data_IF_923325179712
#
_entry.id   IF_923325179712
#
_cell.length_a   1.000
_cell.length_b   1.000
_cell.length_c   1.000
_cell.angle_alpha   90.00
_cell.angle_beta   90.00
_cell.angle_gamma   90.00
#
_symmetry.space_group_name_H-M   'P 1'
#
loop_
_entity.id
_entity.type
_entity.pdbx_description
1 polymer ?
#
# COMPACT_ATOMS: atom_id res chain seq x y z
N UNK A 1 6.71 22.48 -3.70
CA UNK A 1 5.55 22.33 -3.10
C UNK A 1 5.11 21.68 -4.44
N UNK A 2 4.14 20.55 -4.06
CA UNK A 2 4.08 19.40 -5.00
C UNK A 2 2.74 19.11 -4.43
N UNK A 3 1.80 18.95 -5.69
CA UNK A 3 0.49 18.12 -6.06
C UNK A 3 0.43 17.45 -7.65
N UNK A 4 0.81 16.05 -7.12
CA UNK A 4 1.54 15.25 -8.02
C UNK A 4 0.49 13.90 -8.37
N UNK A 5 -0.31 13.56 -8.99
CA UNK A 5 -1.64 12.49 -9.29
C UNK A 5 -0.74 11.74 -10.10
N UNK A 6 -0.87 10.36 -9.73
CA UNK A 6 -0.21 8.84 -10.53
C UNK A 6 -1.15 8.09 -11.21
N UNK A 7 -1.41 7.97 -12.53
CA UNK A 7 -2.30 7.20 -13.31
C UNK A 7 -1.65 5.58 -13.68
N UNK A 8 -1.88 4.84 -13.45
CA UNK A 8 -1.04 3.59 -13.65
C UNK A 8 -2.05 2.52 -14.25
N UNK A 9 -1.25 1.82 -15.87
CA UNK A 9 -2.52 1.00 -16.21
C UNK A 9 -1.45 0.17 -16.95
N UNK A 10 -2.16 -0.88 -18.03
CA UNK A 10 -1.52 -1.86 -18.47
C UNK A 10 -0.34 -1.05 -19.26
N UNK A 11 0.93 -1.52 -19.07
CA UNK A 11 1.93 -0.83 -19.97
C UNK A 11 2.31 0.98 -19.92
N UNK A 12 1.92 1.49 -19.03
CA UNK A 12 1.70 2.65 -18.92
C UNK A 12 1.60 3.38 -17.39
N UNK A 13 1.91 4.93 -17.32
CA UNK A 13 2.30 5.77 -16.29
C UNK A 13 1.94 6.82 -16.60
N UNK A 14 0.60 7.93 -16.15
CA UNK A 14 0.62 8.85 -16.20
C UNK A 14 1.04 9.67 -14.83
N UNK A 15 1.60 10.81 -15.05
CA UNK A 15 1.83 12.25 -13.82
C UNK A 15 1.50 12.96 -14.05
N UNK A 16 0.53 13.54 -13.58
CA UNK A 16 -0.29 14.70 -13.67
C UNK A 16 -0.51 15.69 -12.09
N UNK A 17 0.08 17.01 -12.58
CA UNK A 17 -0.15 17.98 -11.85
C UNK A 17 0.90 19.27 -11.53
N UNK A 18 0.69 19.79 -10.34
CA UNK A 18 1.46 20.95 -10.14
C UNK A 18 2.43 20.92 -9.44
N UNK A 19 3.69 21.53 -9.84
CA UNK A 19 5.07 21.73 -8.86
C UNK A 19 5.35 22.94 -8.53
N UNK A 20 6.27 23.45 -8.13
CA UNK A 20 6.97 24.20 -8.03
C UNK A 20 7.93 24.06 -7.34
N UNK A 21 9.30 24.12 -7.74
CA UNK A 21 10.42 23.83 -7.05
C UNK A 21 11.51 24.03 -8.22
N UNK A 22 12.74 24.91 -7.91
CA UNK A 22 14.41 24.82 -8.47
C UNK A 22 14.48 23.97 -8.71
N UNK A 23 14.76 22.51 -8.18
CA UNK A 23 15.13 21.20 -8.64
C UNK A 23 14.83 20.85 -10.03
N UNK A 24 16.06 20.71 -10.45
CA UNK A 24 15.57 19.72 -11.74
C UNK A 24 15.75 18.24 -11.21
N UNK A 25 14.50 18.21 -11.46
CA UNK A 25 14.10 15.88 -11.50
C UNK A 25 13.73 15.73 -12.80
N UNK A 26 14.23 14.22 -13.01
CA UNK A 26 14.02 13.54 -14.27
C UNK A 26 12.80 12.63 -13.69
N UNK A 27 11.47 13.05 -13.90
CA UNK A 27 10.17 12.64 -13.19
C UNK A 27 10.15 10.73 -14.03
N UNK A 28 10.48 10.48 -14.97
CA UNK A 28 10.64 9.20 -15.60
C UNK A 28 11.49 8.31 -15.39
N UNK A 29 12.77 8.99 -15.06
CA UNK A 29 13.84 7.70 -14.19
C UNK A 29 13.18 7.51 -12.41
N UNK A 30 12.87 8.59 -11.57
CA UNK A 30 12.26 8.58 -10.70
C UNK A 30 11.12 7.32 -10.47
N UNK A 31 9.61 7.72 -11.43
CA UNK A 31 9.05 6.61 -11.96
C UNK A 31 9.42 4.91 -11.92
N UNK A 32 10.01 4.96 -12.77
CA UNK A 32 11.40 3.34 -13.11
C UNK A 32 11.50 2.86 -12.07
N UNK A 33 12.38 3.96 -11.33
CA UNK A 33 13.12 2.94 -9.83
C UNK A 33 11.56 3.03 -9.13
N UNK A 34 10.73 3.85 -8.82
CA UNK A 34 9.76 3.09 -7.85
C UNK A 34 8.82 1.89 -8.54
N UNK A 35 8.88 1.77 -9.55
CA UNK A 35 8.27 0.46 -9.99
C UNK A 35 9.34 -0.46 -10.16
N UNK A 36 10.35 -0.26 -10.09
CA UNK A 36 11.33 -1.55 -10.06
C UNK A 36 11.57 -2.05 -8.89
N UNK A 37 11.81 -0.90 -7.80
CA UNK A 37 11.23 -1.18 -6.31
C UNK A 37 10.51 -1.85 -6.14
N UNK A 38 9.36 -1.65 -6.43
CA UNK A 38 7.93 -2.30 -6.14
C UNK A 38 8.34 -4.25 -6.36
N UNK A 39 8.56 -4.01 -7.59
CA UNK A 39 9.27 -5.44 -8.28
C UNK A 39 8.32 -5.68 -9.54
N UNK A 40 7.54 -4.65 -10.06
CA UNK A 40 7.60 -5.07 -11.27
C UNK A 40 8.60 -5.16 -12.64
N UNK A 41 9.30 -6.09 -12.65
CA UNK A 41 10.49 -6.41 -13.58
C UNK A 41 10.50 -7.06 -15.15
N UNK A 42 9.34 -7.58 -14.31
CA UNK A 42 9.22 -8.80 -15.53
C UNK A 42 8.31 -8.08 -16.73
N UNK A 43 8.77 -8.53 -18.04
CA UNK A 43 7.82 -7.88 -19.30
C UNK A 43 6.48 -9.12 -19.22
N UNK A 44 5.98 -10.00 -18.36
CA UNK A 44 4.96 -10.83 -18.59
C UNK A 44 4.18 -10.31 -17.35
N UNK A 45 4.80 -9.32 -16.85
CA UNK A 45 3.98 -8.53 -15.99
C UNK A 45 2.97 -7.55 -16.69
N UNK A 46 2.81 -7.34 -17.90
CA UNK A 46 2.22 -6.36 -18.88
C UNK A 46 2.25 -4.60 -18.16
N UNK A 47 3.13 -4.99 -17.30
CA UNK A 47 3.60 -3.54 -16.85
C UNK A 47 5.38 -3.84 -16.16
N UNK A 48 6.06 -3.17 -16.38
CA UNK A 48 7.74 -3.38 -16.09
C UNK A 48 8.67 -1.81 -16.42
N UNK A 49 9.13 -1.68 -15.27
CA UNK A 49 10.06 -0.98 -14.84
C UNK A 49 10.73 -0.47 -16.07
N UNK A 50 11.32 -1.22 -17.45
CA UNK A 50 12.22 -0.80 -18.34
C UNK A 50 11.45 -0.35 -19.87
N UNK A 51 10.33 -0.78 -20.00
CA UNK A 51 9.51 -1.05 -21.09
C UNK A 51 8.21 0.05 -20.89
N UNK A 52 7.26 0.13 -19.63
CA UNK A 52 6.26 0.94 -19.71
C UNK A 52 6.57 2.88 -20.20
N UNK A 53 5.66 2.66 -20.88
CA UNK A 53 5.57 4.21 -21.34
C UNK A 53 5.26 5.12 -19.92
N UNK A 54 6.13 6.61 -19.95
CA UNK A 54 5.85 7.58 -18.81
C UNK A 54 5.79 8.84 -19.66
N UNK A 55 4.31 9.28 -19.33
CA UNK A 55 3.66 10.49 -19.24
C UNK A 55 3.71 11.22 -18.59
N UNK A 56 4.20 12.37 -18.53
CA UNK A 56 4.40 13.47 -17.50
C UNK A 56 3.28 14.87 -18.39
N UNK A 57 2.33 15.02 -17.47
CA UNK A 57 1.73 16.54 -17.30
C UNK A 57 1.81 17.46 -16.44
N UNK A 58 2.74 17.40 -15.78
CA UNK A 58 3.06 18.20 -14.63
C UNK A 58 3.69 19.97 -15.36
N UNK A 59 2.97 20.48 -14.52
CA UNK A 59 3.15 22.06 -14.41
C UNK A 59 3.19 23.05 -13.69
N UNK A 60 3.51 24.13 -13.78
CA UNK A 60 2.94 25.41 -12.39
C UNK A 60 2.13 24.96 -12.14
N UNK A 61 1.89 25.29 -10.97
CA UNK A 61 0.43 25.65 -10.43
C UNK A 61 0.00 27.58 -10.94
N UNK A 62 -0.71 27.49 -11.04
CA UNK A 62 -1.57 29.04 -11.38
C UNK A 62 -1.33 29.86 -10.04
N UNK A 63 -0.80 31.46 -11.18
CA UNK A 63 -0.53 32.16 -10.10
C UNK A 63 -1.90 32.85 -9.04
N UNK A 64 -3.01 32.62 -9.07
CA UNK A 64 -4.15 32.51 -9.11
C UNK A 64 -4.05 31.55 -7.50
N UNK A 65 -4.17 30.35 -7.77
CA UNK A 65 -3.81 29.58 -6.46
C UNK A 65 -3.08 29.25 -5.95
N UNK A 66 -1.65 30.19 -6.30
CA UNK A 66 -0.58 30.40 -5.50
C UNK A 66 -0.22 31.26 -4.99
N UNK A 67 -1.38 32.40 -4.44
CA UNK A 67 -1.44 33.23 -3.59
C UNK A 67 -2.10 33.25 -2.37
N UNK A 68 -2.96 31.39 -2.64
CA UNK A 68 -3.54 31.05 -1.24
C UNK A 68 -2.44 30.15 -0.59
N UNK A 69 -1.46 29.64 -1.25
CA UNK A 69 -0.74 28.41 -1.12
C UNK A 69 0.64 29.17 -0.49
N UNK A 70 1.78 29.98 -1.23
CA UNK A 70 2.52 30.99 -0.73
C UNK A 70 2.48 32.57 -0.05
N UNK A 71 2.30 31.80 1.87
CA UNK A 71 2.32 32.91 2.23
C UNK A 71 3.25 33.47 3.17
N UNK A 72 3.65 34.31 3.12
CA UNK A 72 5.10 34.76 4.37
C UNK A 72 4.26 35.13 5.40
N UNK A 73 5.50 34.39 6.53
CA UNK A 73 5.21 34.75 7.86
C UNK A 73 5.52 36.06 8.49
N UNK A 74 5.30 37.15 8.50
CA UNK A 74 5.64 38.57 9.19
C UNK A 74 5.86 38.62 10.40
N UNK A 75 5.80 37.42 11.02
CA UNK A 75 5.89 37.02 12.46
C UNK A 75 6.38 35.82 12.81
N UNK A 76 7.05 35.76 14.17
CA UNK A 76 6.69 34.28 14.64
C UNK A 76 6.05 33.40 15.95
N UNK A 77 4.63 34.52 15.71
CA UNK A 77 3.91 33.93 16.68
C UNK A 77 3.14 32.24 15.86
N UNK A 78 2.41 31.76 16.73
CA UNK A 78 1.77 30.45 16.32
C UNK A 78 0.83 30.77 15.48
N UNK A 79 -0.10 32.18 15.52
CA UNK A 79 -0.99 32.07 14.59
C UNK A 79 -0.27 32.50 13.05
N UNK A 80 0.49 33.62 13.04
CA UNK A 80 1.08 33.80 11.45
C UNK A 80 1.72 32.72 11.38
N UNK A 81 2.72 31.89 11.66
CA UNK A 81 2.91 30.61 11.51
C UNK A 81 1.95 29.59 11.11
N UNK A 82 1.44 29.44 11.49
CA UNK A 82 -0.17 28.73 10.97
C UNK A 82 -0.47 29.21 10.01
N UNK A 83 -1.09 30.28 9.40
CA UNK A 83 -1.56 31.54 8.33
C UNK A 83 -0.83 31.14 7.13
N UNK A 84 0.45 30.97 7.57
CA UNK A 84 1.91 31.31 6.50
C UNK A 84 1.85 29.61 6.13
N UNK A 85 1.37 28.60 6.82
CA UNK A 85 1.26 26.95 5.81
C UNK A 85 0.59 27.52 4.44
N UNK A 86 -0.33 28.02 3.96
CA UNK A 86 -1.54 28.42 3.53
C UNK A 86 -2.38 26.56 3.11
N UNK A 87 -3.07 26.89 1.98
CA UNK A 87 -3.82 25.93 1.38
C UNK A 87 -4.21 26.50 0.27
N UNK A 88 -4.15 25.09 -0.76
CA UNK A 88 -4.77 25.20 -1.88
C UNK A 88 -6.19 25.40 -2.72
N UNK A 89 -6.62 24.55 -1.48
CA UNK A 89 -8.15 24.14 -1.25
C UNK A 89 -8.98 24.31 0.38
N UNK A 90 -10.11 24.54 0.33
CA UNK A 90 -10.74 23.90 1.72
C UNK A 90 -10.84 22.72 1.74
N UNK A 91 -10.65 21.90 2.85
CA UNK A 91 -11.22 20.33 3.38
C UNK A 91 -11.52 20.57 4.89
N UNK A 92 -12.66 19.33 4.76
CA UNK A 92 -12.70 19.02 6.24
C UNK A 92 -11.82 17.25 6.43
N UNK A 93 -11.40 16.82 7.58
CA UNK A 93 -10.65 16.01 7.71
C UNK A 93 -10.97 15.31 9.05
N UNK A 94 -10.66 14.07 8.83
CA UNK A 94 -11.02 13.39 10.00
C UNK A 94 -9.94 12.50 10.40
N UNK A 95 -9.86 12.23 11.94
CA UNK A 95 -8.87 11.56 12.35
C UNK A 95 -9.27 10.72 13.03
N UNK A 96 -8.76 9.40 13.43
CA UNK A 96 -8.62 8.29 14.71
C UNK A 96 -7.40 7.47 15.20
N UNK A 97 -7.55 7.55 16.33
CA UNK A 97 -6.29 6.98 16.93
C UNK A 97 -6.83 6.04 17.83
N UNK A 98 -5.87 4.73 18.35
CA UNK A 98 -6.11 4.01 19.21
C UNK A 98 -4.88 3.56 20.07
N UNK A 99 -4.48 3.00 21.08
CA UNK A 99 -3.84 2.69 22.05
C UNK A 99 -3.44 0.93 21.82
N UNK A 100 -4.42 0.05 21.09
CA UNK A 100 -4.14 -1.01 20.30
C UNK A 100 -2.87 -1.56 19.90
N UNK A 101 -1.96 -0.58 19.50
CA UNK A 101 -0.89 -0.64 18.91
C UNK A 101 -0.02 0.44 18.99
N UNK A 102 1.35 0.24 19.06
CA UNK A 102 2.64 1.38 19.50
C UNK A 102 2.36 2.78 18.47
N UNK A 103 1.94 2.22 17.55
CA UNK A 103 1.56 3.54 16.10
C UNK A 103 0.57 4.11 16.15
N UNK A 104 -0.21 3.53 17.11
CA UNK A 104 -1.52 4.43 17.31
C UNK A 104 -2.74 3.98 16.38
N UNK A 105 -2.48 2.96 15.68
CA UNK A 105 -2.83 2.45 14.41
C UNK A 105 -4.44 1.15 14.86
N UNK A 106 -5.68 1.48 14.68
CA UNK A 106 -6.30 0.07 15.26
C UNK A 106 -5.44 -1.30 14.77
N UNK A 107 -5.71 -2.08 15.16
CA UNK A 107 -4.94 -3.36 15.40
C UNK A 107 -5.58 -4.10 14.04
N UNK A 108 -6.66 -3.98 13.87
CA UNK A 108 -7.02 -4.84 12.71
C UNK A 108 -5.93 -4.57 11.56
N UNK A 109 -6.35 -3.11 10.99
CA UNK A 109 -5.60 -2.39 10.03
C UNK A 109 -3.80 -2.66 10.25
N UNK A 110 -2.94 -2.37 11.57
CA UNK A 110 -1.44 -2.66 11.51
C UNK A 110 -1.65 -4.12 11.16
N UNK A 111 -2.16 -5.02 11.57
CA UNK A 111 -1.75 -6.74 11.14
C UNK A 111 -2.12 -6.68 9.91
N UNK A 112 -2.91 -6.46 9.35
CA UNK A 112 -3.36 -6.54 7.35
C UNK A 112 -2.21 -5.79 6.96
N UNK A 113 -1.91 -4.40 7.40
CA UNK A 113 -0.62 -4.15 6.56
C UNK A 113 1.04 -4.98 7.19
N UNK A 114 0.75 -5.41 8.22
CA UNK A 114 1.84 -6.01 8.75
C UNK A 114 1.75 -7.80 7.51
N UNK A 115 0.89 -7.72 7.44
CA UNK A 115 0.85 -9.40 6.59
C UNK A 115 1.58 -8.91 5.00
N UNK A 116 1.11 -7.92 4.42
CA UNK A 116 1.91 -7.39 3.15
C UNK A 116 3.19 -6.83 3.00
N UNK A 117 3.60 -6.47 4.18
CA UNK A 117 4.86 -6.27 4.36
C UNK A 117 5.52 -7.40 4.24
N UNK A 118 5.35 -8.34 5.53
CA UNK A 118 5.85 -9.66 4.79
C UNK A 118 6.07 -10.52 3.89
N UNK A 119 4.51 -10.38 3.45
CA UNK A 119 4.89 -10.87 1.84
C UNK A 119 5.53 -9.94 0.97
N UNK A 120 5.70 -8.59 1.09
CA UNK A 120 6.61 -8.29 -0.08
C UNK A 120 8.10 -8.76 0.21
N UNK A 121 8.32 -8.90 1.72
CA UNK A 121 9.71 -9.18 2.61
C UNK A 121 10.20 -10.65 2.04
N UNK A 122 8.93 -12.01 2.10
CA UNK A 122 9.58 -12.65 1.12
C UNK A 122 9.50 -13.32 -0.05
N UNK A 123 9.01 -12.41 -0.59
CA UNK A 123 8.84 -12.25 -2.36
C UNK A 123 10.11 -11.82 -2.62
N UNK A 124 10.76 -10.70 -2.08
CA UNK A 124 12.17 -10.15 -2.18
C UNK A 124 13.01 -10.67 -2.05
N UNK A 125 13.10 -11.06 -0.55
CA UNK A 125 14.31 -12.15 -0.58
C UNK A 125 14.43 -13.49 -1.39
N UNK A 126 13.45 -13.61 -2.42
CA UNK A 126 13.72 -15.21 -3.53
C UNK A 126 13.79 -16.45 -2.86
N UNK A 127 13.65 -16.62 -1.57
CA UNK A 127 14.30 -17.99 -1.44
C UNK A 127 12.76 -18.86 -1.05
N UNK A 128 11.83 -18.18 0.15
CA UNK A 128 10.39 -18.76 0.16
C UNK A 128 9.78 -18.48 -0.79
N UNK A 129 8.64 -18.80 -1.25
CA UNK A 129 7.58 -18.65 -1.96
C UNK A 129 8.00 -17.66 -3.02
N UNK A 130 8.75 -18.31 -4.29
CA UNK A 130 9.35 -17.78 -5.21
C UNK A 130 8.15 -17.19 -6.21
N UNK A 131 6.98 -17.50 -5.84
CA UNK A 131 5.87 -17.79 -7.34
C UNK A 131 5.42 -16.44 -6.26
N UNK A 132 5.68 -15.39 -5.75
CA UNK A 132 4.98 -14.38 -5.06
C UNK A 132 5.30 -13.62 -6.06
N UNK A 133 3.93 -12.69 -6.49
CA UNK A 133 4.09 -11.21 -7.54
C UNK A 133 3.61 -10.20 -6.48
N UNK A 134 3.44 -9.14 -6.89
CA UNK A 134 3.76 -7.81 -6.32
C UNK A 134 2.29 -7.60 -5.81
N UNK A 135 1.55 -7.84 -6.54
CA UNK A 135 0.08 -7.38 -6.03
C UNK A 135 -0.51 -8.35 -4.88
N UNK A 136 -1.32 -7.81 -3.66
CA UNK A 136 -1.71 -8.40 -2.60
C UNK A 136 -2.79 -7.62 -2.07
N UNK A 137 -3.65 -8.04 -1.15
CA UNK A 137 -4.69 -7.86 -0.23
C UNK A 137 -4.62 -8.61 0.74
N UNK A 138 -5.00 -7.78 2.21
CA UNK A 138 -5.34 -8.04 3.13
C UNK A 138 -6.25 -7.63 3.64
N UNK A 139 -7.11 -7.83 4.62
CA UNK A 139 -7.87 -8.02 5.58
C UNK A 139 -8.10 -9.03 7.06
N UNK A 140 -7.84 -8.37 8.10
CA UNK A 140 -8.45 -8.95 9.37
C UNK A 140 -9.57 -8.32 9.90
N UNK A 141 -10.37 -9.35 10.74
CA UNK A 141 -11.34 -9.32 11.28
C UNK A 141 -10.84 -9.82 12.85
N UNK A 142 -11.24 -8.54 13.85
CA UNK A 142 -11.32 -9.14 14.89
C UNK A 142 -12.54 -8.54 15.94
N UNK A 143 -12.24 -9.70 17.14
CA UNK A 143 -13.34 -9.74 18.19
C UNK A 143 -13.25 -8.78 19.03
N UNK A 144 -14.34 -7.81 19.44
CA UNK A 144 -13.54 -7.03 20.70
C UNK A 144 -14.52 -7.29 21.61
N UNK A 145 -14.56 -6.98 22.96
CA UNK A 145 -15.18 -6.74 23.94
C UNK A 145 -16.22 -5.70 23.78
N UNK A 146 -16.75 -5.43 25.36
CA UNK A 146 -18.46 -4.07 25.41
C UNK A 146 -16.94 -2.99 25.67
N UNK A 147 -15.85 -3.12 26.23
CA UNK A 147 -14.59 -1.96 26.70
C UNK A 147 -14.05 -1.84 25.56
N UNK A 148 -14.01 -2.45 24.15
CA UNK A 148 -13.64 -2.08 23.16
C UNK A 148 -11.70 -2.75 23.41
N UNK A 149 -12.35 -4.02 24.13
CA UNK A 149 -10.36 -4.33 24.03
C UNK A 149 -10.72 -5.73 23.62
N UNK A 150 -9.21 -6.20 22.38
CA UNK A 150 -9.41 -6.88 21.62
C UNK A 150 -9.49 -8.53 21.91
N UNK A 151 -9.97 -9.59 21.26
CA UNK A 151 -10.78 -10.81 22.08
C UNK A 151 -9.86 -11.83 21.40
N UNK A 152 -10.12 -11.61 19.94
CA UNK A 152 -9.57 -12.69 18.91
C UNK A 152 -8.76 -12.36 18.03
N UNK A 153 -8.21 -12.97 16.89
CA UNK A 153 -8.77 -12.49 15.68
C UNK A 153 -9.51 -13.64 15.35
N UNK A 154 -10.52 -13.34 14.12
CA UNK A 154 -11.55 -14.01 13.86
C UNK A 154 -10.94 -14.67 12.70
N UNK A 155 -10.99 -13.78 11.47
CA UNK A 155 -11.08 -13.80 10.25
C UNK A 155 -9.74 -13.38 9.62
N UNK A 156 -8.86 -13.94 8.96
CA UNK A 156 -7.75 -13.65 7.79
C UNK A 156 -8.29 -13.98 6.33
N UNK A 157 -8.13 -12.72 5.64
CA UNK A 157 -8.49 -12.73 4.51
C UNK A 157 -7.31 -12.22 3.69
N UNK A 158 -6.47 -13.11 3.19
CA UNK A 158 -5.49 -12.78 2.05
C UNK A 158 -5.27 -13.01 0.82
N UNK A 159 -5.24 -11.96 -0.41
CA UNK A 159 -5.36 -11.77 -1.68
C UNK A 159 -3.82 -12.17 -2.44
N UNK A 160 -2.89 -12.58 -2.84
CA UNK A 160 -1.79 -12.47 -3.42
C UNK A 160 -1.63 -12.94 -4.55
N UNK A 161 -0.85 -11.93 -5.67
CA UNK A 161 -0.92 -12.66 -7.09
C UNK A 161 0.35 -13.04 -7.23
N UNK A 162 0.42 -14.36 -7.86
CA UNK A 162 1.26 -15.30 -7.65
C UNK A 162 1.79 -15.88 -9.55
N UNK A 163 2.81 -16.58 -9.86
CA UNK A 163 2.93 -17.13 -11.35
C UNK A 163 2.25 -18.50 -11.00
N UNK A 164 2.46 -18.68 -12.46
CA UNK A 164 1.20 -19.83 -12.59
C UNK A 164 2.57 -21.56 -12.24
N UNK A 165 2.97 -21.71 -11.28
CA UNK A 165 3.74 -22.34 -10.87
C UNK A 165 3.15 -24.37 -10.71
N UNK A 166 2.01 -24.43 -11.07
CA UNK A 166 1.58 -25.41 -10.84
C UNK A 166 0.52 -25.81 -12.00
N UNK A 167 0.41 -27.27 -12.43
CA UNK A 167 -0.46 -27.15 -13.71
C UNK A 167 -2.41 -27.33 -13.33
N UNK A 168 -2.33 -28.02 -11.88
CA UNK A 168 -3.26 -27.87 -11.12
C UNK A 168 -3.92 -26.71 -10.29
N UNK A 169 -4.47 -25.89 -10.74
CA UNK A 169 -5.07 -24.79 -9.68
C UNK A 169 -5.45 -25.52 -8.33
N UNK A 170 -6.04 -26.28 -8.05
CA UNK A 170 -6.25 -27.18 -6.83
C UNK A 170 -5.12 -27.05 -6.25
N UNK A 171 -4.33 -28.02 -6.42
CA UNK A 171 -2.79 -27.71 -5.65
C UNK A 171 -1.98 -27.03 -5.45
N UNK A 172 -1.70 -26.08 -6.46
CA UNK A 172 -0.90 -24.62 -6.41
C UNK A 172 -2.29 -24.02 -5.34
N UNK A 173 -3.17 -23.37 -4.98
CA UNK A 173 -4.20 -23.03 -4.46
C UNK A 173 -4.07 -23.72 -3.12
N UNK A 174 -3.95 -24.49 -2.62
CA UNK A 174 -3.15 -25.36 -1.32
C UNK A 174 -2.04 -24.95 -1.05
N UNK A 175 -1.05 -25.00 -2.13
CA UNK A 175 0.40 -25.07 -1.33
C UNK A 175 0.45 -23.17 -0.95
N UNK A 176 -0.22 -22.49 -1.82
CA UNK A 176 -0.53 -20.67 -1.81
C UNK A 176 -0.47 -20.82 -0.07
N UNK A 177 -2.21 -21.50 0.58
CA UNK A 177 -2.46 -21.37 1.60
C UNK A 177 -1.87 -22.06 3.12
N UNK A 178 -1.16 -23.13 2.77
CA UNK A 178 0.29 -23.80 3.60
C UNK A 178 0.85 -22.70 3.69
N UNK A 179 1.39 -22.13 2.37
CA UNK A 179 2.37 -21.30 2.70
C UNK A 179 2.24 -19.57 3.74
N UNK A 180 1.01 -19.61 3.33
CA UNK A 180 0.80 -18.26 3.84
C UNK A 180 0.76 -18.59 5.62
N UNK A 181 -0.03 -19.53 5.72
CA UNK A 181 -0.34 -20.17 7.52
C UNK A 181 0.96 -20.41 7.72
N UNK A 182 1.81 -20.86 7.05
CA UNK A 182 3.40 -21.66 7.64
C UNK A 182 3.95 -20.72 7.79
N UNK A 183 4.50 -19.46 6.98
CA UNK A 183 5.77 -18.81 7.04
C UNK A 183 5.19 -17.30 7.17
N UNK A 184 3.98 -16.69 6.39
CA UNK A 184 3.50 -15.69 6.72
C UNK A 184 3.24 -15.28 8.19
N UNK A 185 2.12 -15.76 8.38
CA UNK A 185 1.37 -15.44 9.87
C UNK A 185 2.38 -15.91 11.04
N UNK A 186 3.22 -16.65 10.91
CA UNK A 186 4.01 -16.98 12.16
C UNK A 186 5.16 -15.56 12.31
N UNK A 187 5.30 -15.28 11.15
CA UNK A 187 6.66 -14.34 11.15
C UNK A 187 5.66 -13.25 11.04
N UNK A 188 4.58 -12.45 10.88
CA UNK A 188 3.85 -11.76 11.87
C UNK A 188 3.44 -11.52 13.34
N UNK A 189 3.22 -12.51 13.79
CA UNK A 189 2.96 -13.04 15.02
C UNK A 189 4.26 -12.90 15.89
N UNK A 190 5.58 -12.87 15.52
CA UNK A 190 6.62 -12.76 15.83
C UNK A 190 6.61 -11.42 16.16
N UNK A 191 6.68 -10.39 15.52
CA UNK A 191 6.68 -8.75 15.25
C UNK A 191 6.01 -8.30 16.20
N UNK A 192 5.11 -8.96 16.87
CA UNK A 192 3.75 -8.55 18.15
C UNK A 192 4.35 -8.67 19.45
N UNK A 193 3.33 -7.63 19.76
CA UNK A 193 3.80 -7.97 21.63
C UNK A 193 3.51 -8.73 22.36
N UNK A 194 3.73 -9.94 23.24
CA UNK A 194 3.37 -10.80 23.43
C UNK A 194 1.73 -11.03 23.82
N UNK A 195 1.60 -9.93 24.70
CA UNK A 195 -0.46 -9.82 24.51
C UNK A 195 -1.23 -10.10 23.09
N UNK A 196 -0.69 -9.27 22.14
CA UNK A 196 -1.43 -9.52 21.11
C UNK A 196 -0.96 -10.56 20.02
N UNK A 197 -0.03 -11.53 20.70
CA UNK A 197 0.67 -12.96 20.05
C UNK A 197 -0.50 -13.94 20.65
N UNK A 198 -1.09 -13.54 22.17
CA UNK A 198 -2.10 -14.44 22.14
C UNK A 198 -3.46 -14.88 21.04
N UNK A 199 -3.73 -13.37 20.92
CA UNK A 199 -4.93 -13.49 19.95
C UNK A 199 -5.16 -14.50 18.59
N UNK A 200 -3.97 -14.76 18.40
CA UNK A 200 -3.51 -15.86 17.71
C UNK A 200 -3.49 -16.75 18.11
N UNK A 201 -5.09 -17.71 17.88
CA UNK A 201 -5.63 -19.00 17.88
C UNK A 201 -5.59 -19.89 17.10
N UNK A 202 -5.86 -21.49 17.26
CA UNK A 202 -6.40 -21.97 16.19
C UNK A 202 -7.61 -21.83 15.77
N UNK A 203 -8.64 -21.55 16.58
CA UNK A 203 -9.97 -20.94 15.54
C UNK A 203 -10.18 -19.74 14.90
N UNK A 204 -8.74 -19.51 13.96
CA UNK A 204 -8.60 -18.84 13.16
C UNK A 204 -9.61 -19.18 11.62
N UNK A 205 -10.47 -17.93 11.28
CA UNK A 205 -11.03 -18.97 9.88
C UNK A 205 -9.87 -17.92 8.43
N UNK A 206 -9.05 -18.83 8.01
CA UNK A 206 -8.29 -18.18 7.04
C UNK A 206 -8.87 -18.29 5.71
N UNK A 207 -9.45 -17.28 4.79
CA UNK A 207 -9.33 -17.48 3.23
C UNK A 207 -8.12 -16.64 2.69
N UNK A 208 -7.95 -17.68 1.86
CA UNK A 208 -6.43 -17.39 0.86
C UNK A 208 -6.73 -17.57 -0.42
N UNK A 209 -6.52 -16.49 -1.03
CA UNK A 209 -6.87 -16.39 -2.62
C UNK A 209 -8.19 -17.44 -2.97
N UNK A 210 -9.43 -16.37 -2.10
CA UNK A 210 -11.02 -17.16 -2.18
C UNK A 210 -11.42 -16.87 -3.55
N UNK A 211 -11.42 -16.38 -4.21
CA UNK A 211 -11.50 -16.31 -5.57
C UNK A 211 -11.07 -17.63 -6.46
N UNK A 212 -9.69 -17.84 -5.87
CA UNK A 212 -8.94 -18.71 -7.02
C UNK A 212 -7.74 -18.00 -7.02
N UNK A 213 -7.51 -18.79 -8.66
CA UNK A 213 -6.52 -18.29 -9.59
C UNK A 213 -5.99 -16.84 -9.72
N UNK A 214 -4.60 -16.09 -8.70
CA UNK A 214 -4.51 -14.69 -9.12
C UNK A 214 -2.90 -14.80 -9.68
N UNK A 215 -3.33 -14.75 -10.97
CA UNK A 215 -2.32 -14.14 -12.21
C UNK A 215 -2.05 -13.08 -12.37
N UNK A 216 -3.15 -12.53 -12.75
CA UNK A 216 -3.09 -11.58 -13.53
C UNK A 216 -3.77 -10.26 -12.48
N UNK A 217 -2.87 -9.16 -12.11
CA UNK A 217 -2.66 -8.26 -11.19
C UNK A 217 -2.28 -6.94 -11.30
N UNK A 218 -1.72 -6.51 -10.20
CA UNK A 218 -1.07 -4.98 -10.83
C UNK A 218 -2.00 -4.31 -11.42
N UNK A 219 -1.12 -3.46 -12.29
CA UNK A 219 -1.70 -2.03 -13.19
C UNK A 219 -2.34 -2.92 -14.61
N UNK A 220 -1.99 -4.21 -14.55
CA UNK A 220 -2.48 -4.80 -15.88
C UNK A 220 -4.02 -5.57 -15.46
N UNK A 221 -3.89 -6.06 -14.30
CA UNK A 221 -5.22 -6.31 -13.93
C UNK A 221 -6.26 -5.27 -13.45
N UNK A 222 -5.94 -3.89 -13.33
CA UNK A 222 -6.86 -3.17 -12.80
C UNK A 222 -5.88 -1.50 -12.77
N UNK A 223 -6.84 -0.49 -13.15
CA UNK A 223 -6.13 0.84 -13.47
C UNK A 223 -6.02 1.35 -12.03
N UNK A 224 -5.23 2.11 -11.49
CA UNK A 224 -4.29 1.81 -10.45
C UNK A 224 -4.36 4.01 -10.84
N UNK A 225 -5.58 4.68 -9.58
CA UNK A 225 -5.06 6.06 -9.63
C UNK A 225 -4.80 6.60 -7.93
N UNK A 226 -3.65 7.59 -7.88
CA UNK A 226 -3.58 8.18 -6.55
C UNK A 226 -4.53 9.22 -6.50
N UNK A 227 -5.59 9.22 -5.32
CA UNK A 227 -6.71 10.14 -4.88
C UNK A 227 -5.92 11.34 -3.82
N UNK A 228 -6.17 12.47 -4.34
CA UNK A 228 -6.27 13.93 -3.58
C UNK A 228 -7.47 14.04 -2.66
N UNK A 229 -8.32 13.12 -2.42
CA UNK A 229 -9.79 13.60 -2.00
C UNK A 229 -10.46 12.15 -1.63
N UNK A 230 -10.79 12.02 -0.48
CA UNK A 230 -11.81 10.98 0.36
C UNK A 230 -13.06 11.14 -0.02
#
# INVERSE_FOLDING_TARGET
>A
KVACETLVTTGQVVLAGEVKSKAYLDVQEIARGVIREIGYTKSEYMFEANSCGILSAIHEQSADINRGVDRDAKKKDFETLANAQGAGDQGMMFGYATRETENYMPLALDLAHKILQELSRTRRAGKEMKYLRPDAKSQVTIEYNDDNTPVRIDTIVVSTQHDDFEKSDKKMLVQIKKDVINIIIPRVKKQLKPALQKLFNDKITFHINPTGKFVIGGPHGDTGLTGRKI
#
